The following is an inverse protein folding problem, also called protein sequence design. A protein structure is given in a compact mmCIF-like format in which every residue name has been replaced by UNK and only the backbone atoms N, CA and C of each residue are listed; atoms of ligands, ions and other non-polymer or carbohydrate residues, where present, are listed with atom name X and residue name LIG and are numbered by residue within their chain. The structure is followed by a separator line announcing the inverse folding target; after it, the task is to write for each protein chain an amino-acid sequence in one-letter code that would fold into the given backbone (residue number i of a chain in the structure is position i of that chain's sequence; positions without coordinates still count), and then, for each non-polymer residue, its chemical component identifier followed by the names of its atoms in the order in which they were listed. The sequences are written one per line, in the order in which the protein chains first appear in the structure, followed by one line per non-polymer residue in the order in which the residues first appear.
data_IF_747894540806
#
_entry.id   IF_747894540806
#
_cell.length_a   1.000
_cell.length_b   1.000
_cell.length_c   1.000
_cell.angle_alpha   90.00
_cell.angle_beta   90.00
_cell.angle_gamma   90.00
#
_symmetry.space_group_name_H-M   'P 1'
#
loop_
_entity.id
_entity.type
_entity.pdbx_description
1 polymer ?
#
# COMPACT_ATOMS: atom_id res chain seq x y z
N UNK A 1 26.67 13.08 4.25
CA UNK A 1 25.85 11.79 4.31
C UNK A 1 27.03 11.33 5.41
N UNK A 2 26.12 10.67 6.80
CA UNK A 2 26.54 9.89 7.90
C UNK A 2 26.78 8.33 7.34
N UNK A 3 27.84 7.58 7.34
CA UNK A 3 27.44 6.26 7.19
C UNK A 3 28.92 5.54 8.10
N UNK A 4 29.25 5.96 9.54
CA UNK A 4 30.20 5.89 10.10
C UNK A 4 29.71 4.37 11.24
N UNK A 5 29.92 3.61 11.65
CA UNK A 5 29.84 2.69 12.63
C UNK A 5 29.43 3.63 13.87
N UNK A 6 28.47 3.11 14.47
CA UNK A 6 27.74 3.76 16.01
C UNK A 6 28.34 2.45 16.86
N UNK A 7 29.09 3.27 17.80
CA UNK A 7 29.70 2.51 19.14
C UNK A 7 28.72 1.77 20.27
N UNK A 8 28.65 0.57 20.41
CA UNK A 8 27.96 0.65 21.50
C UNK A 8 27.82 1.46 22.33
N UNK A 9 26.20 2.01 22.95
CA UNK A 9 25.96 3.02 24.13
C UNK A 9 26.32 4.42 23.48
N UNK A 10 26.38 4.28 22.10
CA UNK A 10 26.70 5.88 22.03
C UNK A 10 25.45 7.11 21.48
N UNK A 11 23.98 5.64 21.61
CA UNK A 11 23.19 6.55 21.76
C UNK A 11 22.09 6.43 22.61
N UNK A 12 21.62 7.82 23.43
CA UNK A 12 20.91 7.96 24.16
C UNK A 12 20.09 6.92 24.65
N UNK A 13 19.54 6.42 26.02
CA UNK A 13 18.44 5.24 25.95
C UNK A 13 17.30 6.11 26.18
N UNK A 14 16.98 7.51 25.85
CA UNK A 14 15.64 7.96 25.58
C UNK A 14 15.09 8.34 23.85
N UNK A 15 15.65 7.82 22.89
CA UNK A 15 15.73 7.51 21.90
C UNK A 15 14.52 6.85 21.26
N UNK A 16 13.52 6.87 20.82
CA UNK A 16 12.20 5.96 20.43
C UNK A 16 12.24 5.87 19.01
N UNK A 17 12.88 6.57 18.29
CA UNK A 17 12.64 6.87 16.77
C UNK A 17 14.02 6.92 16.31
N UNK A 18 14.15 6.59 15.28
CA UNK A 18 15.61 6.75 14.56
C UNK A 18 15.02 6.19 12.98
N UNK A 19 16.18 6.95 11.98
CA UNK A 19 15.69 7.43 10.70
C UNK A 19 17.28 6.84 10.08
N UNK A 20 17.61 6.30 9.17
CA UNK A 20 18.61 6.11 8.64
C UNK A 20 18.69 6.18 7.11
N UNK A 21 19.19 7.46 6.16
CA UNK A 21 19.04 7.35 4.72
C UNK A 21 19.99 7.12 3.84
N UNK A 22 21.33 6.90 4.66
CA UNK A 22 22.63 6.44 3.75
C UNK A 22 23.32 5.68 4.57
N UNK A 23 23.20 4.79 5.37
CA UNK A 23 23.72 3.96 6.75
C UNK A 23 24.03 2.77 5.96
N UNK A 24 24.97 2.18 5.76
CA UNK A 24 25.48 1.19 5.59
C UNK A 24 26.54 0.02 6.74
N UNK A 25 26.19 0.09 7.79
CA UNK A 25 27.10 -0.48 8.70
C UNK A 25 26.46 -1.40 9.36
N UNK A 26 27.25 -2.45 10.00
CA UNK A 26 26.80 -4.20 10.38
C UNK A 26 26.71 -3.67 11.94
N UNK A 27 26.72 -2.65 12.80
CA UNK A 27 26.92 -3.08 13.83
C UNK A 27 26.09 -1.76 14.30
N UNK A 28 25.27 -1.96 15.07
CA UNK A 28 24.17 -0.52 15.66
C UNK A 28 23.54 -1.45 16.87
N UNK A 29 23.40 -1.65 18.06
CA UNK A 29 22.67 -1.75 19.04
C UNK A 29 21.74 -0.76 19.76
N UNK A 30 20.82 -0.77 19.06
CA UNK A 30 19.36 -0.03 19.00
C UNK A 30 18.92 0.07 20.65
N UNK A 31 18.72 1.39 20.97
CA UNK A 31 18.63 1.73 22.52
C UNK A 31 17.41 0.48 22.65
N UNK A 32 17.18 -0.09 24.31
CA UNK A 32 15.85 -0.34 24.17
C UNK A 32 14.75 0.29 24.60
N UNK A 33 14.74 2.08 24.29
CA UNK A 33 13.36 2.37 23.86
C UNK A 33 13.05 2.88 22.66
N UNK A 34 14.04 2.44 21.69
CA UNK A 34 13.58 2.45 20.62
C UNK A 34 12.05 1.27 20.05
N UNK A 35 11.20 2.64 19.84
CA UNK A 35 10.03 2.29 18.77
C UNK A 35 9.62 2.02 17.38
N UNK A 36 10.41 3.01 16.68
CA UNK A 36 10.10 3.25 15.46
C UNK A 36 11.75 3.49 14.73
N UNK A 37 12.00 2.10 13.73
CA UNK A 37 13.18 2.45 12.85
C UNK A 37 12.85 2.67 11.79
N UNK A 38 13.92 3.56 10.98
CA UNK A 38 13.36 3.60 9.30
C UNK A 38 14.94 3.18 8.59
N UNK A 39 14.88 2.30 7.84
CA UNK A 39 16.61 1.51 7.42
C UNK A 39 16.40 1.95 5.55
N UNK A 40 17.14 2.87 4.74
CA UNK A 40 16.80 3.51 2.99
C UNK A 40 17.48 1.77 3.36
N UNK A 41 17.22 1.99 1.29
CA UNK A 41 17.91 1.15 0.58
C UNK A 41 19.44 1.32 0.59
N UNK A 42 20.03 2.12 1.16
CA UNK A 42 21.70 2.37 1.13
C UNK A 42 21.90 1.02 2.14
N UNK A 43 21.36 0.93 3.67
CA UNK A 43 21.41 -0.24 4.36
C UNK A 43 21.49 -1.49 3.81
N UNK A 44 22.52 -2.17 3.06
CA UNK A 44 23.29 -3.41 2.35
C UNK A 44 23.35 -4.12 3.41
N UNK A 45 22.81 -4.59 4.66
CA UNK A 45 23.46 -5.67 5.19
C UNK A 45 22.15 -6.83 5.49
N UNK A 46 22.85 -8.09 6.03
CA UNK A 46 21.68 -9.07 6.28
C UNK A 46 20.99 -8.48 7.75
N UNK A 47 19.04 -8.77 7.48
CA UNK A 47 19.09 -8.13 9.02
C UNK A 47 19.09 -10.13 10.11
N UNK A 48 19.22 -9.41 11.27
CA UNK A 48 19.24 -10.39 11.84
C UNK A 48 18.13 -10.10 13.43
N UNK A 49 17.62 -10.81 14.00
CA UNK A 49 16.87 -10.58 14.72
C UNK A 49 17.82 -9.85 16.45
N UNK A 50 18.73 -9.93 16.27
CA UNK A 50 20.27 -9.50 17.42
C UNK A 50 20.19 -8.12 17.27
N UNK A 51 19.73 -7.35 16.04
CA UNK A 51 20.19 -6.34 15.35
C UNK A 51 18.59 -4.86 15.65
N UNK A 52 17.73 -5.81 15.85
CA UNK A 52 16.52 -4.52 15.81
C UNK A 52 15.70 -5.10 18.18
N UNK A 53 15.17 -3.96 18.44
CA UNK A 53 15.05 -4.37 19.49
C UNK A 53 13.42 -4.98 19.68
N UNK A 54 13.68 -5.82 21.05
CA UNK A 54 12.03 -6.15 21.07
C UNK A 54 11.41 -5.13 21.42
N UNK A 55 11.69 -4.27 21.86
CA UNK A 55 10.72 -2.91 21.63
C UNK A 55 10.27 -2.37 20.72
N UNK A 56 10.53 -2.69 19.38
CA UNK A 56 10.38 -2.20 18.03
C UNK A 56 9.03 -2.50 17.75
N UNK A 57 8.08 -1.19 17.23
CA UNK A 57 6.99 -1.05 17.18
C UNK A 57 6.38 -1.30 15.46
N UNK A 58 7.15 -0.35 14.67
CA UNK A 58 7.40 -0.16 13.60
C UNK A 58 8.90 0.02 12.96
N UNK A 59 8.77 -0.72 11.67
CA UNK A 59 10.15 -0.90 10.87
C UNK A 59 9.59 -0.20 9.95
N UNK A 60 10.63 0.54 8.91
CA UNK A 60 10.67 0.41 7.09
C UNK A 60 11.72 0.04 6.94
N UNK A 61 12.43 -0.80 5.83
CA UNK A 61 13.15 -1.55 5.52
C UNK A 61 13.07 -1.66 4.35
N UNK A 62 13.42 -0.29 3.19
CA UNK A 62 13.73 -0.77 1.50
C UNK A 62 15.21 -1.79 1.94
N UNK A 63 15.31 -3.31 1.21
CA UNK A 63 16.48 -3.94 1.51
C UNK A 63 16.43 -4.57 0.09
N UNK A 64 17.54 -4.84 -0.41
CA UNK A 64 17.82 -6.05 -1.52
C UNK A 64 18.13 -7.30 -0.66
N UNK A 65 18.36 -7.50 0.66
CA UNK A 65 18.61 -8.90 0.71
C UNK A 65 17.36 -9.74 1.54
N UNK A 66 17.75 -11.14 1.57
CA UNK A 66 16.33 -11.90 2.27
C UNK A 66 16.58 -11.92 3.98
N UNK A 67 15.04 -11.57 4.00
CA UNK A 67 14.81 -11.60 5.41
C UNK A 67 14.46 -12.96 5.85
N UNK A 68 15.11 -13.50 6.51
CA UNK A 68 15.12 -14.87 7.43
C UNK A 68 14.10 -14.86 8.14
N UNK A 69 12.73 -15.61 8.80
CA UNK A 69 12.36 -16.36 9.24
C UNK A 69 13.03 -15.48 11.30
N UNK A 70 12.23 -14.99 11.70
CA UNK A 70 12.55 -14.64 12.88
C UNK A 70 13.62 -13.31 12.75
N UNK A 71 13.69 -12.72 11.62
CA UNK A 71 14.64 -11.62 11.78
C UNK A 71 14.27 -10.29 12.27
N UNK A 72 12.99 -10.11 11.97
CA UNK A 72 11.95 -9.26 12.46
C UNK A 72 11.43 -9.55 13.76
N UNK A 73 11.27 -8.71 14.71
CA UNK A 73 10.45 -9.07 15.92
C UNK A 73 9.32 -9.30 16.27
N UNK A 74 9.13 -10.47 17.00
CA UNK A 74 7.50 -10.44 17.36
C UNK A 74 6.73 -9.70 17.51
N UNK A 75 7.45 -7.79 18.06
CA UNK A 75 6.31 -7.27 18.96
C UNK A 75 6.08 -5.95 17.80
N UNK A 76 6.26 -6.42 16.57
CA UNK A 76 6.21 -5.56 15.45
C UNK A 76 4.62 -5.26 15.25
N UNK A 77 4.32 -4.02 15.19
CA UNK A 77 3.32 -3.95 14.56
C UNK A 77 2.92 -3.47 13.46
N UNK A 78 4.00 -2.28 12.72
CA UNK A 78 4.20 -1.72 11.76
C UNK A 78 4.58 -2.36 10.70
N UNK A 79 5.20 -2.63 9.58
CA UNK A 79 6.25 -2.87 8.73
C UNK A 79 5.91 -2.79 7.38
N UNK A 80 6.93 -1.65 6.78
CA UNK A 80 7.66 -1.61 5.46
C UNK A 80 8.54 -2.04 4.89
N UNK A 81 8.38 -3.03 3.81
CA UNK A 81 9.29 -3.61 2.83
C UNK A 81 9.96 -3.14 1.92
N UNK A 82 9.76 -1.79 1.56
CA UNK A 82 10.02 -1.13 0.69
C UNK A 82 9.88 -1.54 -0.76
N UNK A 83 10.64 -0.88 -1.89
CA UNK A 83 10.73 -1.68 -2.94
C UNK A 83 11.50 -2.00 -3.28
N UNK A 84 13.10 -2.33 -2.99
CA UNK A 84 14.33 -2.44 -3.43
C UNK A 84 13.50 -4.53 -2.90
N UNK A 85 13.18 -4.74 -1.85
CA UNK A 85 12.33 -5.98 -1.49
C UNK A 85 12.34 -7.06 -2.57
N UNK A 86 12.60 -7.55 -3.51
CA UNK A 86 12.53 -8.40 -4.63
C UNK A 86 12.29 -10.06 -4.18
N UNK A 87 12.83 -10.76 -2.66
CA UNK A 87 12.67 -12.17 -2.94
C UNK A 87 11.41 -12.42 -2.66
N UNK A 88 11.88 -13.78 -2.33
CA UNK A 88 9.92 -14.78 -1.73
C UNK A 88 9.93 -14.16 -0.17
N UNK A 89 8.67 -13.78 -0.21
CA UNK A 89 8.28 -13.23 1.58
C UNK A 89 7.60 -15.05 1.76
N UNK A 90 8.07 -16.04 2.29
CA UNK A 90 7.86 -17.11 2.80
C UNK A 90 7.26 -17.21 4.40
N UNK A 91 5.81 -17.59 4.55
CA UNK A 91 5.30 -18.07 5.64
C UNK A 91 6.06 -17.65 7.04
N UNK A 92 5.53 -16.68 7.73
CA UNK A 92 6.78 -16.65 9.09
C UNK A 92 8.15 -15.72 8.79
N UNK A 93 7.66 -14.92 7.82
CA UNK A 93 8.82 -13.81 7.60
C UNK A 93 8.20 -12.37 8.26
N UNK A 94 7.09 -12.43 7.87
CA UNK A 94 6.19 -11.63 8.27
C UNK A 94 5.67 -12.27 9.83
N UNK A 95 6.10 -11.15 10.67
CA UNK A 95 5.15 -11.82 12.40
C UNK A 95 3.72 -11.35 12.50
N UNK A 96 3.06 -12.81 12.87
CA UNK A 96 1.68 -12.83 12.95
C UNK A 96 0.96 -11.55 14.25
N UNK A 97 2.05 -10.46 14.45
CA UNK A 97 1.69 -9.41 15.04
C UNK A 97 1.57 -8.17 14.64
N UNK A 98 2.27 -8.00 13.32
CA UNK A 98 2.02 -7.09 12.32
C UNK A 98 0.63 -6.97 11.61
N UNK A 99 -0.08 -5.54 11.88
CA UNK A 99 -1.70 -5.17 11.98
C UNK A 99 -1.61 -4.00 10.10
N UNK A 100 -0.54 -3.35 10.47
CA UNK A 100 -0.35 -2.52 8.83
C UNK A 100 1.34 -2.87 8.36
N UNK A 101 0.64 -3.41 7.13
CA UNK A 101 1.92 -4.13 6.56
C UNK A 101 1.88 -3.03 4.53
N UNK A 102 3.02 -2.55 4.44
CA UNK A 102 3.05 -2.21 3.18
C UNK A 102 4.29 -2.92 2.29
N UNK A 103 3.87 -3.31 1.14
CA UNK A 103 4.54 -4.62 0.37
C UNK A 103 4.60 -3.90 -1.18
N UNK A 104 5.83 -3.91 -1.68
CA UNK A 104 6.11 -4.34 -3.66
C UNK A 104 5.39 -5.70 -3.67
N UNK A 105 4.67 -6.46 -4.62
CA UNK A 105 4.69 -7.36 -5.47
C UNK A 105 5.82 -7.32 -7.00
N UNK A 106 6.48 -8.62 -6.56
CA UNK A 106 7.09 -8.64 -8.04
C UNK A 106 6.94 -10.28 -8.03
N UNK A 107 6.91 -10.54 -9.39
CA UNK A 107 6.69 -12.21 -9.90
C UNK A 107 7.14 -12.88 -8.98
N UNK A 108 6.36 -13.69 -8.80
CA UNK A 108 6.24 -14.87 -7.51
C UNK A 108 6.68 -14.77 -6.38
N UNK A 109 6.70 -13.27 -5.60
CA UNK A 109 7.26 -13.36 -4.36
C UNK A 109 6.18 -13.66 -3.35
N UNK A 110 4.98 -13.53 -3.73
CA UNK A 110 4.25 -14.12 -2.71
C UNK A 110 3.58 -15.05 -2.83
N UNK A 111 3.31 -15.81 -2.03
CA UNK A 111 1.96 -17.15 -2.30
C UNK A 111 1.04 -16.78 -0.83
N UNK A 112 -0.26 -17.43 -0.64
CA UNK A 112 -1.25 -17.38 -0.18
C UNK A 112 -1.18 -17.41 1.23
N UNK A 113 0.24 -17.47 2.26
CA UNK A 113 -0.02 -17.57 3.45
C UNK A 113 1.57 -16.40 3.71
N UNK A 114 1.97 -15.84 3.08
CA UNK A 114 3.07 -15.10 2.97
C UNK A 114 2.14 -13.66 3.82
N UNK A 115 1.27 -13.43 3.70
CA UNK A 115 0.86 -12.40 4.78
C UNK A 115 -0.01 -12.77 5.67
N UNK A 116 0.58 -12.52 6.71
CA UNK A 116 -0.28 -13.07 8.24
C UNK A 116 -2.01 -12.72 8.69
N UNK A 117 -2.79 -13.82 8.63
CA UNK A 117 -4.27 -12.63 9.27
C UNK A 117 -4.08 -11.82 10.48
N UNK A 118 -2.82 -11.67 11.00
CA UNK A 118 -2.86 -10.21 11.65
C UNK A 118 -3.24 -9.28 11.14
N UNK A 119 -3.04 -9.08 9.50
CA UNK A 119 -3.08 -7.43 8.91
C UNK A 119 -4.26 -7.12 8.70
N UNK A 120 -4.10 -5.92 8.99
CA UNK A 120 -5.97 -5.42 9.19
C UNK A 120 -5.80 -4.12 7.91
N UNK A 121 -4.65 -3.21 8.06
CA UNK A 121 -4.38 -2.77 6.63
C UNK A 121 -2.94 -2.95 5.73
N UNK A 122 -3.72 -2.83 4.65
CA UNK A 122 -2.33 -3.31 3.66
C UNK A 122 -2.99 -2.37 2.58
N UNK A 123 -1.15 -2.13 2.23
CA UNK A 123 -1.02 -0.96 1.12
C UNK A 123 0.26 -2.25 0.33
N UNK A 124 -0.87 -2.38 -0.74
CA UNK A 124 -0.05 -3.19 -2.09
C UNK A 124 0.52 -2.53 -3.34
N UNK A 125 1.93 -2.25 -3.50
CA UNK A 125 2.51 -2.11 -4.82
C UNK A 125 2.02 -2.76 -5.64
N UNK A 126 2.16 -3.19 -6.66
CA UNK A 126 2.11 -4.43 -7.82
C UNK A 126 2.09 -3.78 -9.07
N UNK A 127 3.05 -4.34 -9.66
CA UNK A 127 3.24 -4.07 -10.95
C UNK A 127 2.68 -5.52 -12.14
N UNK A 128 2.58 -6.38 -11.42
CA UNK A 128 2.34 -7.89 -11.94
C UNK A 128 1.14 -8.04 -11.53
N UNK A 129 0.41 -9.30 -12.37
CA UNK A 129 -0.76 -9.84 -11.78
C UNK A 129 -0.74 -10.60 -10.28
N UNK A 130 -1.55 -10.21 -9.68
CA UNK A 130 -2.08 -10.56 -8.19
C UNK A 130 -2.78 -11.60 -7.97
N UNK A 131 -2.33 -12.81 -7.72
CA UNK A 131 -3.11 -13.99 -7.71
C UNK A 131 -4.46 -14.06 -6.88
N UNK A 132 -5.49 -14.50 -6.92
CA UNK A 132 -6.43 -14.38 -6.21
C UNK A 132 -6.33 -15.59 -4.02
N UNK A 133 -6.57 -14.83 -3.58
CA UNK A 133 -6.23 -15.41 -2.07
C UNK A 133 -4.73 -15.09 -1.34
N UNK A 134 -3.88 -13.93 -1.80
CA UNK A 134 -3.00 -13.42 -1.49
C UNK A 134 -3.25 -12.52 -0.42
N UNK A 135 -4.47 -11.54 -0.68
CA UNK A 135 -4.69 -10.37 -0.20
C UNK A 135 -5.92 -11.47 1.71
N UNK A 136 -5.41 -11.44 2.83
CA UNK A 136 -5.94 -12.01 3.68
C UNK A 136 -7.27 -11.59 3.85
N UNK A 137 -8.57 -12.07 4.73
CA UNK A 137 -9.77 -12.17 4.97
C UNK A 137 -9.64 -10.99 5.90
N UNK A 138 -8.40 -10.89 6.55
CA UNK A 138 -8.39 -9.85 7.89
C UNK A 138 -8.45 -8.58 7.54
N UNK A 139 -7.56 -8.59 6.53
CA UNK A 139 -7.49 -6.71 5.98
C UNK A 139 -9.19 -5.98 6.03
N UNK A 140 -9.24 -5.12 6.29
CA UNK A 140 -10.20 -4.39 6.27
C UNK A 140 -10.11 -2.69 6.23
N UNK A 141 -8.76 -2.36 5.52
CA UNK A 141 -8.27 -1.49 4.80
C UNK A 141 -6.96 -1.57 3.97
N UNK A 142 -7.80 -1.44 2.69
CA UNK A 142 -6.55 -2.07 1.24
C UNK A 142 -6.53 -0.83 0.43
N UNK A 143 -5.03 -0.46 0.43
CA UNK A 143 -4.86 0.40 -0.83
C UNK A 143 -3.91 0.20 -1.72
N UNK A 144 -3.97 0.21 -2.96
CA UNK A 144 -3.57 -0.56 -4.13
C UNK A 144 -2.84 0.40 -5.26
N UNK A 145 -1.76 0.23 -5.53
CA UNK A 145 -0.94 1.14 -6.11
C UNK A 145 -0.18 0.56 -7.62
N UNK A 146 -0.61 1.23 -8.31
CA UNK A 146 0.04 0.46 -9.73
C UNK A 146 -0.08 -0.52 -10.11
N UNK A 147 -1.58 -1.28 -9.69
CA UNK A 147 -1.52 -2.36 -9.92
C UNK A 147 -2.29 -2.79 -11.57
N UNK A 148 -1.54 -3.86 -12.38
CA UNK A 148 -2.03 -3.84 -13.23
C UNK A 148 -3.50 -4.85 -13.60
N UNK A 149 -3.92 -4.79 -14.69
CA UNK A 149 -5.40 -5.05 -14.90
C UNK A 149 -5.97 -6.05 -14.25
N UNK A 150 -7.21 -6.37 -13.47
CA UNK A 150 -8.13 -7.57 -12.61
C UNK A 150 -7.52 -7.27 -11.69
N UNK A 151 -8.03 -6.37 -11.04
CA UNK A 151 -7.99 -6.13 -9.66
C UNK A 151 -9.38 -7.06 -8.99
N UNK A 152 -9.93 -7.09 -9.71
CA UNK A 152 -12.11 -7.85 -9.16
C UNK A 152 -11.81 -8.80 -8.36
N UNK A 153 -10.82 -9.71 -8.83
CA UNK A 153 -10.79 -11.35 -8.12
C UNK A 153 -9.71 -11.32 -6.68
N UNK A 154 -8.94 -10.15 -6.16
CA UNK A 154 -8.02 -10.56 -5.03
C UNK A 154 -8.63 -9.62 -4.18
N UNK A 155 -9.71 -8.84 -4.23
CA UNK A 155 -9.93 -8.00 -2.94
C UNK A 155 -11.32 -8.70 -2.10
N UNK A 156 -10.96 -8.84 -1.20
CA UNK A 156 -12.02 -10.33 0.27
C UNK A 156 -12.94 -9.36 0.36
N UNK A 157 -13.83 -10.08 0.49
CA UNK A 157 -15.07 -9.05 1.18
C UNK A 157 -15.27 -8.58 2.71
N UNK A 158 -13.68 -8.71 3.31
CA UNK A 158 -13.59 -8.23 4.60
C UNK A 158 -13.32 -6.54 4.35
N UNK A 159 -13.01 -5.95 2.69
CA UNK A 159 -12.63 -4.67 2.99
C UNK A 159 -13.75 -3.66 3.00
N UNK A 160 -13.74 -2.48 4.30
CA UNK A 160 -14.63 -1.59 4.38
C UNK A 160 -14.19 -1.38 3.68
N UNK A 161 -12.91 -0.41 3.49
CA UNK A 161 -11.86 0.88 3.03
C UNK A 161 -11.17 0.63 1.92
N UNK A 162 -11.62 1.13 0.60
CA UNK A 162 -10.81 0.82 -0.66
C UNK A 162 -9.86 2.10 -1.11
N UNK A 163 -9.03 2.07 -1.03
CA UNK A 163 -8.08 3.01 -2.04
C UNK A 163 -7.65 2.10 -3.11
N UNK A 164 -7.47 2.72 -4.32
CA UNK A 164 -7.29 2.67 -5.57
C UNK A 164 -5.93 3.94 -6.25
N UNK A 165 -5.19 3.67 -5.92
CA UNK A 165 -3.96 4.84 -6.79
C UNK A 165 -3.62 4.19 -8.14
N UNK A 166 -4.02 4.14 -9.19
CA UNK A 166 -3.37 3.78 -10.48
C UNK A 166 -2.97 4.94 -11.40
N UNK A 167 -1.87 5.21 -11.49
CA UNK A 167 -0.79 6.41 -12.44
C UNK A 167 -0.78 5.46 -13.78
N UNK A 168 -1.21 4.46 -14.15
CA UNK A 168 -0.54 3.98 -15.35
C UNK A 168 -1.37 3.53 -16.33
N UNK A 169 -2.72 3.64 -15.94
CA UNK A 169 -4.14 3.15 -16.87
C UNK A 169 -4.24 4.07 -17.86
N UNK A 170 -3.54 4.57 -19.41
CA UNK A 170 -4.21 5.23 -19.92
C UNK A 170 -5.48 5.34 -20.74
N UNK A 171 -5.68 4.30 -21.41
CA UNK A 171 -6.94 3.77 -22.41
C UNK A 171 -8.25 2.95 -22.12
N UNK A 172 -8.80 2.93 -20.91
CA UNK A 172 -9.82 2.15 -20.64
C UNK A 172 -10.96 2.30 -19.20
N UNK A 173 -12.04 2.40 -19.47
CA UNK A 173 -13.18 2.99 -18.62
C UNK A 173 -12.69 2.03 -17.22
N UNK A 174 -12.91 2.62 -16.26
CA UNK A 174 -12.87 1.68 -14.83
C UNK A 174 -14.39 1.45 -14.06
N UNK A 175 -14.69 0.44 -14.65
CA UNK A 175 -16.27 -0.26 -13.73
C UNK A 175 -15.68 -0.37 -12.36
N UNK A 176 -16.64 -0.22 -11.80
CA UNK A 176 -16.85 -0.36 -10.13
C UNK A 176 -17.66 -1.86 -9.27
N UNK A 177 -18.27 -2.58 -10.48
CA UNK A 177 -18.97 -3.47 -10.63
C UNK A 177 -18.68 -4.50 -9.40
N UNK A 178 -17.30 -4.72 -9.41
CA UNK A 178 -16.46 -5.91 -8.73
C UNK A 178 -16.39 -5.43 -7.07
N UNK A 179 -16.44 -4.05 -7.04
CA UNK A 179 -16.15 -3.51 -5.46
C UNK A 179 -16.69 -4.42 -4.54
N UNK A 180 -16.78 -5.21 -3.61
CA UNK A 180 -17.23 -5.59 -2.86
C UNK A 180 -18.15 -4.61 -1.70
N UNK A 181 -19.61 -5.40 -1.97
CA UNK A 181 -20.28 -4.86 -0.94
C UNK A 181 -20.19 -4.32 0.18
N UNK A 182 -18.96 -5.07 0.85
CA UNK A 182 -18.65 -4.04 2.11
C UNK A 182 -18.18 -2.89 2.24
N UNK A 183 -17.64 -2.19 1.05
CA UNK A 183 -16.81 -1.27 0.77
C UNK A 183 -17.77 -0.12 1.47
N UNK A 184 -17.49 0.41 2.19
CA UNK A 184 -18.11 1.91 2.96
C UNK A 184 -17.76 3.21 2.52
N UNK A 185 -15.84 3.07 2.07
CA UNK A 185 -15.25 4.16 2.21
C UNK A 185 -14.57 3.45 0.55
N UNK A 186 -14.85 4.78 -0.26
CA UNK A 186 -14.07 4.44 -1.41
C UNK A 186 -13.06 5.51 -2.09
N UNK A 187 -11.86 5.64 -2.68
CA UNK A 187 -11.40 6.73 -2.80
C UNK A 187 -10.20 6.32 -4.43
N UNK A 188 -10.66 7.15 -5.07
CA UNK A 188 -10.38 6.13 -6.70
C UNK A 188 -9.06 7.51 -7.00
N UNK A 189 -8.06 7.92 -7.07
CA UNK A 189 -6.98 8.17 -7.75
C UNK A 189 -6.44 8.05 -8.96
N UNK A 190 -6.85 8.44 -9.71
CA UNK A 190 -6.37 7.62 -11.74
C UNK A 190 -6.35 9.15 -12.42
N UNK A 191 -5.99 8.46 -13.56
CA UNK A 191 -5.84 9.55 -14.77
C UNK A 191 -7.12 9.04 -16.05
N UNK A 192 -8.06 8.14 -15.07
CA UNK A 192 -9.32 7.45 -16.15
C UNK A 192 -10.23 7.79 -16.00
N UNK A 193 -11.33 8.10 -16.76
CA UNK A 193 -12.61 7.76 -16.51
C UNK A 193 -13.03 6.57 -15.82
N UNK A 194 -13.94 7.42 -14.87
CA UNK A 194 -14.54 6.44 -14.01
C UNK A 194 -16.38 6.04 -14.38
N UNK A 195 -16.46 4.80 -14.51
CA UNK A 195 -17.85 4.54 -14.75
C UNK A 195 -18.61 4.53 -13.65
N UNK A 196 -19.82 5.61 -12.82
CA UNK A 196 -20.21 5.69 -11.18
C UNK A 196 -21.11 5.20 -11.20
N UNK A 197 -22.14 5.06 -12.04
CA UNK A 197 -23.41 4.21 -11.96
C UNK A 197 -23.19 2.69 -11.44
N UNK A 198 -22.06 2.29 -11.35
CA UNK A 198 -22.10 0.97 -10.78
C UNK A 198 -21.36 0.75 -9.55
N UNK A 199 -21.28 1.98 -8.68
CA UNK A 199 -20.57 1.97 -7.45
C UNK A 199 -21.61 0.87 -6.26
N UNK A 200 -20.85 0.14 -5.49
CA UNK A 200 -21.31 -0.01 -4.57
C UNK A 200 -22.21 -0.09 -3.66
N UNK A 201 -23.36 -0.62 -3.13
CA UNK A 201 -24.39 -0.47 -3.23
C UNK A 201 -24.19 0.33 -1.38
N UNK A 202 -23.62 0.00 -0.50
CA UNK A 202 -23.01 0.28 0.57
C UNK A 202 -21.91 1.30 0.64
N UNK A 203 -21.06 1.76 -0.53
CA UNK A 203 -20.26 2.93 -0.18
C UNK A 203 -20.89 4.33 0.42
N UNK A 204 -20.93 5.08 1.12
CA UNK A 204 -21.23 6.05 1.64
C UNK A 204 -20.07 7.16 1.59
N UNK A 205 -18.68 6.93 1.98
CA UNK A 205 -17.52 8.07 1.47
C UNK A 205 -16.84 8.13 0.15
N UNK A 206 -16.90 8.88 -0.73
CA UNK A 206 -16.68 8.75 -2.08
C UNK A 206 -14.99 9.24 -2.39
N UNK A 207 -14.02 9.31 -2.45
CA UNK A 207 -13.17 10.65 -3.20
C UNK A 207 -12.44 9.92 -4.26
N UNK A 208 -12.64 11.05 -5.13
CA UNK A 208 -11.79 11.07 -6.21
C UNK A 208 -10.95 11.74 -7.09
N UNK A 209 -9.83 11.54 -7.76
CA UNK A 209 -9.02 12.39 -8.42
C UNK A 209 -9.13 12.16 -10.24
N UNK A 210 -9.40 12.66 -10.56
CA UNK A 210 -9.09 12.45 -12.12
C UNK A 210 -9.75 13.10 -13.22
N UNK A 211 -10.07 13.44 -14.49
CA UNK A 211 -10.99 13.39 -15.31
C UNK A 211 -12.27 12.52 -14.86
N UNK A 212 -13.58 13.34 -15.46
CA UNK A 212 -14.61 12.56 -14.76
C UNK A 212 -16.21 12.66 -16.06
N UNK A 213 -17.06 11.83 -16.21
CA UNK A 213 -18.12 11.62 -17.01
C UNK A 213 -19.86 11.45 -15.55
N UNK A 214 -20.01 12.71 -15.30
CA UNK A 214 -21.04 12.91 -14.63
C UNK A 214 -22.66 11.09 -14.96
N UNK A 215 -22.39 10.23 -14.61
CA UNK A 215 -23.75 9.84 -14.07
C UNK A 215 -24.74 10.27 -13.11
N UNK A 216 -25.33 9.67 -12.74
CA UNK A 216 -26.62 10.14 -11.31
C UNK A 216 -25.44 9.24 -10.22
N UNK A 217 -24.81 10.22 -9.36
CA UNK A 217 -24.38 9.58 -7.88
C UNK A 217 -25.32 8.84 -7.60
N UNK A 218 -25.13 7.64 -7.19
CA UNK A 218 -26.21 6.98 -5.82
C UNK A 218 -26.47 7.85 -4.94
N UNK A 219 -27.70 7.69 -4.44
CA UNK A 219 -28.06 8.33 -3.16
C UNK A 219 -27.48 7.96 -1.85
N UNK A 220 -26.80 6.61 -1.96
CA UNK A 220 -26.26 5.46 -0.64
C UNK A 220 -24.46 6.50 -0.04
N UNK A 221 -24.38 8.13 -1.16
CA UNK A 221 -23.27 8.56 -1.02
C UNK A 221 -23.55 10.07 -0.05
N UNK A 222 -22.83 9.58 1.17
CA UNK A 222 -23.13 10.85 2.33
C UNK A 222 -22.09 11.71 2.61
N UNK A 223 -20.59 11.03 1.84
CA UNK A 223 -19.55 12.49 1.80
C UNK A 223 -19.01 12.00 0.27
N UNK A 224 -19.32 13.24 -0.26
CA UNK A 224 -18.10 13.42 -1.60
C UNK A 224 -17.04 14.08 -1.68
N UNK A 225 -15.45 13.88 -1.83
CA UNK A 225 -14.54 14.87 -1.90
C UNK A 225 -14.45 14.62 -3.55
N UNK A 226 -13.51 15.67 -4.03
CA UNK A 226 -13.24 15.87 -5.16
C UNK A 226 -12.12 16.86 -5.04
N UNK A 227 -10.89 15.99 -5.06
CA UNK A 227 -9.29 16.19 -5.51
C UNK A 227 -8.81 16.74 -6.72
N UNK A 228 -8.25 17.98 -6.74
CA UNK A 228 -8.41 18.48 -8.05
C UNK A 228 -6.36 18.69 -8.28
N UNK A 229 -6.16 18.32 -9.14
CA UNK A 229 -4.45 18.87 -9.59
C UNK A 229 -4.49 19.30 -11.13
N UNK A 230 -5.34 19.29 -11.94
CA UNK A 230 -5.55 19.57 -13.30
C UNK A 230 -6.28 21.26 -13.13
N UNK A 231 -6.22 21.79 -14.47
CA UNK A 231 -6.76 22.41 -14.72
C UNK A 231 -7.85 22.89 -15.30
N UNK A 232 -8.62 21.34 -16.14
CA UNK A 232 -9.89 21.55 -16.27
C UNK A 232 -11.08 20.27 -16.22
N UNK A 233 -11.42 20.77 -15.03
CA UNK A 233 -13.02 19.97 -14.83
C UNK A 233 -13.77 19.67 -16.57
N UNK A 234 -13.57 18.67 -17.09
CA UNK A 234 -15.01 18.76 -17.92
C UNK A 234 -15.50 18.15 -17.59
N UNK A 235 -16.70 18.85 -17.47
CA UNK A 235 -18.26 17.79 -16.79
C UNK A 235 -18.98 17.21 -17.92
N UNK A 236 -19.09 16.35 -18.42
CA UNK A 236 -19.79 15.41 -19.67
C UNK A 236 -21.02 14.82 -19.12
N UNK A 237 -22.41 15.05 -19.89
CA UNK A 237 -23.57 14.10 -19.44
C UNK A 237 -23.56 13.21 -20.49
N UNK A 238 -24.77 12.36 -20.09
CA UNK A 238 -24.52 11.11 -20.61
C UNK A 238 -25.04 11.45 -22.75
N UNK A 239 -25.51 12.49 -22.68
CA UNK A 239 -25.90 13.14 -23.91
C UNK A 239 -24.81 13.90 -24.72
N UNK A 240 -23.71 14.30 -24.33
CA UNK A 240 -22.48 14.61 -25.03
C UNK A 240 -21.66 13.67 -26.22
N UNK A 241 -22.39 13.84 -27.34
CA UNK A 241 -21.84 13.58 -28.57
C UNK A 241 -20.48 14.61 -28.84
N UNK A 242 -19.82 14.03 -28.87
CA UNK A 242 -18.64 14.67 -29.35
C UNK A 242 -18.62 15.21 -30.72
N UNK A 243 -18.48 16.89 -30.91
CA UNK A 243 -18.64 17.05 -32.63
C UNK A 243 -17.69 17.28 -33.16
N UNK A 244 -17.16 16.89 -33.99
CA UNK A 244 -15.71 16.92 -34.51
C UNK A 244 -15.97 18.32 -34.85
N UNK A 245 -15.09 19.05 -34.46
CA UNK A 245 -14.46 20.23 -35.17
C UNK A 245 -13.99 20.43 -36.60
N UNK A 246 -14.98 19.97 -37.30
CA UNK A 246 -14.12 20.30 -38.67
C UNK A 246 -13.01 21.08 -39.12
N UNK A 247 -12.04 21.00 -39.02
CA UNK A 247 -10.84 22.02 -39.31
C UNK A 247 -11.31 22.27 -40.59
N UNK A 248 -12.33 24.08 -40.84
CA UNK A 248 -11.69 24.15 -42.19
C UNK A 248 -10.80 25.52 -42.56
#
# INVERSE_FOLDING_TARGET
SFNQALPKGCLPNSITELEFQRFNQFVFVPPHSLKSLSLSKEFNQELNSSMLPPSLERLSLDTDKEIQIGAIPHGLKYLDLGSNYKHEIKQGVIPNTVEELIITIYDNNLNTTSIPNSVLKLQLKCNVNVKQGIIPSSVTKLCLFDCLANISDIIPNSVEDLEINNGRYKNESFDCNWIPCSVTQLSIKTYILVNLHELPVNTKRLTFESEYYFGQIPSTIEYLQVLNYSRHIRIYNENYEEKEDDKD
#
